data_IF_808357403679
#
_entry.id   IF_808357403679
#
_cell.length_a   1.000
_cell.length_b   1.000
_cell.length_c   1.000
_cell.angle_alpha   90.00
_cell.angle_beta   90.00
_cell.angle_gamma   90.00
#
_symmetry.space_group_name_H-M   'P 1'
#
loop_
_entity.id
_entity.type
_entity.pdbx_description
1 polymer ?
#
# COMPACT_ATOMS: atom_id res chain seq x y z
N UNK A 1 -25.12 12.27 3.11
CA UNK A 1 -24.15 10.81 3.66
C UNK A 1 -22.89 11.06 2.74
N UNK A 2 -22.06 10.73 3.24
CA UNK A 2 -20.93 10.98 1.85
C UNK A 2 -20.19 9.37 1.60
N UNK A 3 -20.49 9.05 0.63
CA UNK A 3 -20.07 7.57 0.13
C UNK A 3 -18.91 7.50 0.29
N UNK A 4 -18.79 6.53 1.40
CA UNK A 4 -17.52 5.79 1.76
C UNK A 4 -17.02 4.71 1.10
N UNK A 5 -16.02 5.41 0.09
CA UNK A 5 -15.91 4.38 -1.02
C UNK A 5 -15.58 2.81 -0.37
N UNK A 6 -15.59 1.60 -1.38
CA UNK A 6 -15.18 0.29 -1.21
C UNK A 6 -13.86 0.33 -0.03
N UNK A 7 -13.51 -0.30 1.04
CA UNK A 7 -12.62 -0.92 1.56
C UNK A 7 -11.31 -1.17 1.03
N UNK A 8 -10.71 -0.93 0.96
CA UNK A 8 -9.16 -0.83 -0.30
C UNK A 8 -8.46 -2.09 0.44
N UNK A 9 -8.31 -2.62 1.30
CA UNK A 9 -8.25 -4.36 1.79
C UNK A 9 -9.35 -5.64 0.32
N UNK A 10 -10.56 -4.99 0.26
CA UNK A 10 -11.57 -5.73 -0.13
C UNK A 10 -10.77 -6.07 -1.98
N UNK A 11 -10.38 -4.56 -2.80
CA UNK A 11 -9.69 -4.48 -3.83
C UNK A 11 -9.10 -5.65 -3.77
N UNK A 12 -7.71 -5.60 -2.83
CA UNK A 12 -6.45 -6.26 -2.82
C UNK A 12 -7.18 -8.04 -2.61
N UNK A 13 -7.87 -8.05 -2.04
CA UNK A 13 -8.33 -9.63 -1.71
C UNK A 13 -9.49 -9.99 -2.93
N UNK A 14 -9.58 -8.98 -3.81
CA UNK A 14 -10.46 -9.84 -4.95
C UNK A 14 -9.50 -9.69 -6.41
N UNK A 15 -8.27 -8.99 -6.15
CA UNK A 15 -7.16 -8.89 -6.83
C UNK A 15 -6.71 -10.57 -6.97
N UNK A 16 -6.23 -10.38 -5.53
CA UNK A 16 -5.18 -11.46 -5.73
C UNK A 16 -6.20 -13.28 -5.72
N UNK A 17 -7.47 -12.84 -5.41
CA UNK A 17 -8.17 -13.99 -6.17
C UNK A 17 -7.99 -14.29 -7.57
N UNK A 18 -8.31 -13.26 -8.23
CA UNK A 18 -8.20 -13.55 -9.67
C UNK A 18 -6.75 -13.89 -9.96
N UNK A 19 -5.74 -13.45 -9.31
CA UNK A 19 -4.34 -13.69 -9.14
C UNK A 19 -4.13 -15.34 -9.37
N UNK A 20 -4.54 -15.47 -8.24
CA UNK A 20 -4.51 -17.17 -7.11
C UNK A 20 -5.79 -18.23 -8.44
N UNK A 21 -6.60 -17.77 -9.14
CA UNK A 21 -7.32 -18.09 -9.91
C UNK A 21 -6.84 -18.52 -11.40
N UNK A 22 -5.64 -17.22 -12.00
CA UNK A 22 -5.06 -17.34 -13.06
C UNK A 22 -3.72 -18.57 -12.50
N UNK A 23 -3.10 -18.52 -11.48
CA UNK A 23 -2.00 -19.90 -10.91
C UNK A 23 -2.61 -21.04 -11.62
N UNK A 24 -3.79 -21.18 -11.45
CA UNK A 24 -4.37 -22.40 -11.85
C UNK A 24 -4.80 -22.80 -13.20
N UNK A 25 -4.54 -22.33 -14.30
CA UNK A 25 -4.69 -22.33 -15.46
C UNK A 25 -3.44 -21.64 -16.49
N UNK A 26 -3.17 -22.55 -17.83
CA UNK A 26 -2.57 -22.21 -18.73
C UNK A 26 -3.30 -22.08 -20.01
N UNK A 27 -4.92 -22.22 -20.08
CA UNK A 27 -5.59 -22.03 -20.95
C UNK A 27 -6.15 -20.49 -21.59
N UNK A 28 -5.49 -20.01 -22.71
CA UNK A 28 -5.51 -18.69 -23.26
C UNK A 28 -6.84 -18.03 -23.12
N UNK A 29 -7.79 -18.88 -23.29
CA UNK A 29 -8.80 -17.83 -23.64
C UNK A 29 -9.48 -17.52 -21.93
N UNK A 30 -9.54 -18.59 -20.98
CA UNK A 30 -9.47 -18.20 -19.52
C UNK A 30 -8.12 -17.35 -18.98
N UNK A 31 -7.46 -17.40 -19.52
CA UNK A 31 -6.69 -15.70 -19.01
C UNK A 31 -6.84 -14.84 -20.10
N UNK A 32 -7.51 -15.00 -20.75
CA UNK A 32 -7.91 -13.56 -21.71
C UNK A 32 -9.21 -13.17 -21.23
N UNK A 33 -10.37 -13.93 -20.76
CA UNK A 33 -11.24 -14.06 -19.83
C UNK A 33 -10.72 -13.25 -18.41
N UNK A 34 -10.05 -13.75 -17.68
CA UNK A 34 -9.18 -12.92 -16.60
C UNK A 34 -8.94 -11.49 -16.44
N UNK A 35 -8.48 -11.01 -18.05
CA UNK A 35 -7.75 -10.06 -18.06
C UNK A 35 -9.11 -8.88 -18.62
N UNK A 36 -10.00 -9.21 -19.08
CA UNK A 36 -11.12 -9.08 -19.83
C UNK A 36 -11.61 -8.22 -18.68
N UNK A 37 -12.25 -9.23 -17.86
CA UNK A 37 -13.02 -9.41 -16.42
C UNK A 37 -12.10 -7.74 -15.29
N UNK A 38 -10.64 -8.39 -15.45
CA UNK A 38 -9.77 -7.40 -14.83
C UNK A 38 -9.86 -5.59 -15.31
N UNK A 39 -10.01 -5.76 -16.58
CA UNK A 39 -10.00 -4.70 -17.49
C UNK A 39 -11.09 -3.79 -16.96
N UNK A 40 -12.38 -4.65 -17.65
CA UNK A 40 -13.83 -4.20 -17.14
C UNK A 40 -13.97 -3.69 -15.78
N UNK A 41 -14.19 -4.50 -14.92
CA UNK A 41 -13.87 -3.84 -13.52
C UNK A 41 -13.20 -2.71 -13.13
N UNK A 42 -11.55 -2.35 -13.47
CA UNK A 42 -11.05 -1.08 -13.45
C UNK A 42 -11.99 0.00 -14.48
N UNK A 43 -11.67 -0.53 -15.53
CA UNK A 43 -12.39 0.96 -15.78
C UNK A 43 -14.10 1.51 -15.50
N UNK A 44 -13.94 0.55 -15.23
CA UNK A 44 -15.68 0.97 -14.55
C UNK A 44 -16.08 1.36 -12.84
N UNK A 45 -15.14 1.05 -11.85
CA UNK A 45 -14.67 1.14 -10.48
C UNK A 45 -13.57 2.08 -10.31
N UNK A 46 -12.88 2.49 -11.49
CA UNK A 46 -11.18 3.30 -10.73
C UNK A 46 -11.84 4.52 -10.43
N UNK A 47 -11.18 5.02 -9.35
CA UNK A 47 -11.55 6.69 -8.93
C UNK A 47 -10.29 7.44 -10.12
N UNK A 48 -11.09 8.64 -10.28
CA UNK A 48 -9.73 9.60 -10.72
C UNK A 48 -8.78 10.12 -10.11
N UNK A 49 -7.95 9.72 -10.01
CA UNK A 49 -6.48 9.68 -8.64
C UNK A 49 -5.50 9.60 -9.97
N UNK A 50 -3.98 10.07 -9.61
CA UNK A 50 -3.12 9.90 -10.36
C UNK A 50 -2.24 8.26 -10.59
N UNK A 51 -2.89 7.98 -9.53
CA UNK A 51 -2.88 5.91 -9.16
C UNK A 51 -3.13 5.49 -10.38
N UNK A 52 -4.76 5.57 -10.48
CA UNK A 52 -5.46 5.52 -11.63
C UNK A 52 -4.83 4.52 -13.06
N UNK A 53 -3.95 5.47 -13.72
CA UNK A 53 -2.94 5.04 -14.79
C UNK A 53 -2.26 3.57 -14.53
N UNK A 54 -1.93 3.48 -12.91
CA UNK A 54 -0.88 1.98 -12.62
C UNK A 54 -1.46 0.89 -13.43
N UNK A 55 -3.06 0.78 -13.81
CA UNK A 55 -3.29 -0.16 -14.36
C UNK A 55 -2.17 -0.29 -16.14
N UNK A 56 -2.68 0.79 -16.79
CA UNK A 56 -1.79 1.06 -18.02
C UNK A 56 -0.22 0.42 -17.91
N UNK A 57 -0.12 0.75 -17.25
CA UNK A 57 1.89 0.59 -17.10
C UNK A 57 1.99 -0.93 -16.52
N UNK A 58 1.18 -1.52 -15.42
CA UNK A 58 1.28 -2.90 -15.54
C UNK A 58 0.51 -4.10 -16.74
N UNK A 59 -0.24 -3.43 -17.30
CA UNK A 59 -0.37 -3.69 -18.92
C UNK A 59 0.52 -3.90 -19.84
N UNK A 60 1.60 -2.93 -19.86
CA UNK A 60 2.30 -2.26 -20.20
C UNK A 60 3.50 -3.10 -20.30
N UNK A 61 3.88 -3.70 -18.80
CA UNK A 61 5.06 -4.11 -18.64
C UNK A 61 4.58 -6.00 -18.77
N UNK A 62 3.48 -6.31 -18.75
CA UNK A 62 2.93 -7.66 -19.03
C UNK A 62 3.31 -7.65 -20.23
N UNK A 63 2.87 -7.15 -21.09
CA UNK A 63 3.34 -7.01 -22.96
C UNK A 63 4.55 -7.57 -22.93
N UNK A 64 5.11 -6.66 -22.26
CA UNK A 64 6.94 -6.43 -22.33
C UNK A 64 7.51 -7.88 -22.00
N UNK A 65 6.56 -8.09 -20.82
CA UNK A 65 7.43 -10.14 -20.29
C UNK A 65 7.23 -10.82 -21.19
N UNK A 66 5.52 -10.62 -21.79
CA UNK A 66 5.17 -11.30 -22.98
C UNK A 66 6.44 -11.66 -24.35
N UNK A 67 6.13 -10.67 -24.92
CA UNK A 67 7.20 -10.36 -25.44
C UNK A 67 9.03 -10.63 -25.36
N UNK A 68 9.81 -10.59 -24.52
CA UNK A 68 10.95 -10.97 -24.18
C UNK A 68 10.75 -12.51 -23.80
N UNK A 69 9.59 -12.94 -23.20
CA UNK A 69 9.62 -14.43 -22.91
C UNK A 69 9.37 -15.01 -24.67
N UNK A 70 8.45 -14.88 -25.41
CA UNK A 70 8.38 -15.11 -26.79
C UNK A 70 9.91 -14.97 -27.65
N UNK A 71 10.20 -14.11 -27.43
CA UNK A 71 12.18 -14.00 -28.02
C UNK A 71 13.06 -15.25 -27.55
N UNK A 72 12.66 -14.98 -25.88
CA UNK A 72 13.90 -15.95 -25.60
C UNK A 72 13.23 -17.69 -26.43
N UNK A 73 12.18 -17.72 -26.37
CA UNK A 73 11.67 -19.36 -26.63
C UNK A 73 12.02 -19.06 -28.23
N UNK A 74 12.15 -18.40 -28.59
CA UNK A 74 12.39 -18.15 -30.46
C UNK A 74 14.24 -17.97 -30.47
N UNK A 75 15.02 -17.70 -29.55
CA UNK A 75 16.60 -17.22 -29.95
C UNK A 75 17.03 -18.71 -29.00
N UNK A 76 16.70 -19.30 -27.72
CA UNK A 76 16.66 -19.88 -27.07
C UNK A 76 16.42 -21.88 -28.07
N UNK A 77 15.34 -21.66 -28.92
CA UNK A 77 14.71 -22.75 -29.31
C UNK A 77 13.42 -22.99 -27.67
N UNK A 78 12.70 -24.43 -28.48
CA UNK A 78 11.94 -24.72 -27.31
C UNK A 78 12.29 -26.03 -26.71
N UNK A 79 12.27 -26.67 -26.05
CA UNK A 79 12.92 -28.16 -25.54
C UNK A 79 11.37 -28.82 -25.99
N UNK A 80 10.02 -28.14 -26.27
CA UNK A 80 8.81 -29.30 -26.34
C UNK A 80 9.17 -29.81 -28.28
N UNK A 81 8.83 -31.14 -28.29
CA UNK A 81 8.67 -32.09 -28.94
C UNK A 81 7.69 -31.10 -30.09
N UNK A 82 7.95 -30.72 -31.04
CA UNK A 82 7.23 -30.27 -32.13
C UNK A 82 6.93 -30.97 -34.09
N UNK A 83 5.88 -30.73 -34.39
CA UNK A 83 5.66 -31.26 -36.09
C UNK A 83 5.69 -30.68 -37.15
N UNK A 84 5.02 -29.15 -35.96
CA UNK A 84 5.10 -27.75 -36.85
C UNK A 84 6.06 -26.68 -36.66
N UNK A 85 7.11 -26.80 -37.91
CA UNK A 85 7.96 -26.19 -38.09
C UNK A 85 8.08 -24.83 -38.76
N UNK A 86 8.07 -23.56 -37.93
CA UNK A 86 7.75 -22.12 -38.58
C UNK A 86 8.67 -21.60 -39.30
N UNK A 87 9.63 -21.20 -38.86
CA UNK A 87 11.11 -21.10 -38.68
C UNK A 87 12.43 -21.62 -38.38
N UNK A 88 13.51 -22.17 -39.42
CA UNK A 88 14.87 -22.73 -38.96
C UNK A 88 15.82 -21.82 -38.83
N UNK A 89 16.24 -21.23 -37.42
CA UNK A 89 17.26 -20.38 -37.30
C UNK A 89 18.63 -21.55 -37.10
N UNK A 90 19.64 -20.53 -38.14
CA UNK A 90 20.89 -21.23 -37.95
C UNK A 90 21.58 -21.65 -36.79
N UNK A 91 21.80 -23.09 -36.38
CA UNK A 91 21.91 -23.58 -35.26
C UNK A 91 23.60 -22.94 -35.09
N UNK A 92 23.75 -22.59 -33.57
CA UNK A 92 25.73 -22.16 -33.10
C UNK A 92 26.02 -22.85 -32.56
N UNK A 93 27.13 -23.96 -33.17
CA UNK A 93 27.66 -24.77 -32.53
C UNK A 93 28.30 -24.24 -31.32
N UNK A 94 27.32 -24.43 -29.74
CA UNK A 94 27.68 -23.94 -28.76
C UNK A 94 29.43 -25.36 -28.14
N UNK A 95 29.92 -25.01 -27.27
CA UNK A 95 31.09 -25.56 -26.79
C UNK A 95 30.41 -25.98 -25.63
N UNK A 96 31.11 -27.83 -25.83
CA UNK A 96 30.47 -28.98 -24.75
C UNK A 96 30.48 -28.58 -23.46
N UNK A 97 30.57 -27.73 -22.76
CA UNK A 97 30.39 -26.64 -21.39
C UNK A 97 28.90 -26.38 -21.84
N UNK A 98 28.43 -25.68 -22.79
CA UNK A 98 26.87 -25.15 -22.99
C UNK A 98 26.35 -25.85 -23.77
N UNK A 99 26.33 -27.37 -23.68
CA UNK A 99 25.15 -28.61 -24.52
C UNK A 99 23.96 -28.46 -24.24
N UNK A 100 23.82 -28.00 -23.06
CA UNK A 100 22.15 -27.62 -22.48
C UNK A 100 21.47 -26.02 -23.10
N UNK A 101 22.05 -25.19 -23.50
CA UNK A 101 21.62 -24.73 -24.52
C UNK A 101 21.77 -24.27 -25.59
N UNK A 102 20.35 -24.33 -26.44
CA UNK A 102 20.87 -24.34 -27.87
C UNK A 102 20.32 -22.66 -28.47
N UNK A 103 21.32 -22.14 -28.87
CA UNK A 103 20.98 -21.10 -29.92
C UNK A 103 20.81 -21.15 -31.12
N UNK A 104 19.68 -21.00 -31.50
CA UNK A 104 18.84 -20.98 -32.63
C UNK A 104 18.20 -22.53 -33.10
N UNK A 105 18.06 -22.93 -33.95
CA UNK A 105 17.56 -24.40 -34.47
C UNK A 105 15.70 -24.39 -34.85
N UNK A 106 15.15 -25.02 -34.87
CA UNK A 106 14.32 -25.52 -35.29
C UNK A 106 12.58 -24.61 -34.30
N UNK A 107 12.35 -23.60 -34.71
CA UNK A 107 11.41 -22.79 -34.07
C UNK A 107 9.73 -23.81 -34.97
N UNK A 108 9.47 -24.32 -33.58
CA UNK A 108 7.83 -25.23 -33.86
C UNK A 108 6.74 -24.35 -33.41
N UNK A 109 5.77 -24.20 -33.71
CA UNK A 109 4.30 -23.63 -33.42
C UNK A 109 4.10 -24.10 -31.92
N UNK A 110 4.28 -25.43 -31.84
CA UNK A 110 4.10 -26.20 -30.30
C UNK A 110 4.59 -25.28 -29.26
N UNK A 111 5.80 -25.14 -29.79
CA UNK A 111 7.08 -24.48 -28.58
C UNK A 111 6.36 -23.07 -28.47
N UNK A 112 6.56 -22.60 -29.32
CA UNK A 112 5.96 -20.80 -29.66
C UNK A 112 4.81 -20.75 -28.74
N UNK A 113 3.72 -21.72 -29.30
CA UNK A 113 2.27 -21.19 -27.99
C UNK A 113 2.46 -21.94 -26.83
N UNK A 114 3.30 -22.72 -26.31
CA UNK A 114 3.58 -22.93 -24.91
C UNK A 114 3.89 -21.83 -24.37
N UNK A 115 5.30 -21.23 -24.85
CA UNK A 115 6.07 -20.09 -24.08
C UNK A 115 5.00 -18.94 -24.24
N UNK A 116 3.88 -19.00 -25.06
CA UNK A 116 2.85 -17.66 -25.39
C UNK A 116 2.01 -17.94 -24.00
N UNK A 117 1.32 -19.17 -23.64
CA UNK A 117 0.75 -19.49 -22.65
C UNK A 117 1.42 -19.34 -21.34
N UNK A 118 2.02 -20.14 -21.28
CA UNK A 118 2.79 -19.83 -19.85
C UNK A 118 3.44 -17.85 -19.75
N UNK A 119 3.80 -17.40 -21.11
CA UNK A 119 3.76 -15.94 -20.39
C UNK A 119 2.97 -15.43 -20.81
N UNK A 120 1.36 -15.72 -20.99
CA UNK A 120 0.53 -15.26 -20.61
C UNK A 120 -0.43 -15.24 -18.97
N UNK A 121 0.01 -16.66 -18.46
CA UNK A 121 -0.10 -16.31 -17.17
C UNK A 121 0.40 -15.52 -16.50
N UNK A 122 1.66 -15.09 -16.61
CA UNK A 122 3.25 -14.21 -16.16
C UNK A 122 2.25 -12.76 -16.05
N UNK A 123 1.62 -12.95 -17.58
CA UNK A 123 1.19 -11.43 -17.89
C UNK A 123 0.03 -11.17 -17.38
N UNK A 124 -0.84 -11.72 -16.60
CA UNK A 124 -2.15 -11.87 -16.28
C UNK A 124 -1.93 -11.67 -14.65
N UNK A 125 -0.76 -12.55 -13.96
CA UNK A 125 -0.45 -11.81 -12.60
C UNK A 125 0.15 -10.45 -12.50
N UNK A 126 0.55 -10.21 -12.89
CA UNK A 126 1.17 -8.86 -13.47
C UNK A 126 0.11 -7.57 -13.49
N UNK A 127 -1.12 -7.64 -14.25
CA UNK A 127 -2.15 -7.21 -14.06
C UNK A 127 -2.86 -7.27 -13.39
N UNK A 128 -3.44 -8.41 -12.24
CA UNK A 128 -4.20 -8.41 -11.64
C UNK A 128 -3.48 -7.60 -10.50
N UNK A 129 -1.64 -7.58 -10.11
CA UNK A 129 -1.83 -6.67 -9.06
C UNK A 129 -1.47 -5.08 -9.63
N UNK A 130 -1.71 -4.80 -11.23
CA UNK A 130 -2.23 -3.42 -11.63
C UNK A 130 -2.83 -3.30 -11.09
N UNK A 131 -4.46 -3.85 -11.30
CA UNK A 131 -5.64 -3.75 -10.82
C UNK A 131 -5.83 -3.60 -9.55
N UNK A 132 -4.94 -4.30 -8.54
CA UNK A 132 -5.26 -3.67 -7.08
C UNK A 132 -4.56 -2.29 -7.19
N UNK A 133 -3.14 -2.24 -7.58
CA UNK A 133 -2.75 -0.59 -7.93
C UNK A 133 -3.83 0.17 -7.91
N UNK A 134 -4.38 -0.17 -8.84
CA UNK A 134 -5.87 1.24 -10.24
C UNK A 134 -6.55 1.20 -9.13
N UNK A 135 -7.05 0.23 -8.04
CA UNK A 135 -8.55 0.37 -7.66
C UNK A 135 -8.16 0.95 -5.89
N UNK A 136 -7.01 0.07 -5.45
CA UNK A 136 -6.85 0.57 -4.29
C UNK A 136 -6.13 1.66 -3.64
N UNK A 137 -5.94 2.73 -3.24
CA UNK A 137 -5.17 3.31 -2.55
C UNK A 137 -3.91 3.08 -1.27
N UNK A 138 -2.52 3.02 -2.43
CA UNK A 138 -1.65 2.38 -1.07
C UNK A 138 -1.66 2.85 0.59
N UNK A 139 -1.92 4.23 0.57
CA UNK A 139 -1.70 5.23 1.43
C UNK A 139 -3.04 5.07 2.32
N UNK A 140 -4.24 4.49 2.09
CA UNK A 140 -5.38 4.06 2.59
C UNK A 140 -5.30 2.63 3.29
N UNK A 141 -4.38 1.54 2.38
CA UNK A 141 -4.46 0.48 2.74
C UNK A 141 -3.30 0.42 3.97
N UNK A 142 -2.51 1.43 4.17
CA UNK A 142 -1.61 1.70 5.64
C UNK A 142 -2.33 1.94 6.61
N UNK A 143 -3.43 2.79 6.37
CA UNK A 143 -4.19 3.10 7.61
C UNK A 143 -4.97 2.35 8.02
N UNK A 144 -5.52 1.65 7.12
CA UNK A 144 -6.45 -0.20 7.47
C UNK A 144 -5.41 -0.66 8.30
N UNK A 145 -4.23 -1.09 8.16
CA UNK A 145 -3.57 -1.99 9.11
C UNK A 145 -3.55 -1.94 10.48
N UNK A 146 -4.05 -3.67 10.85
CA UNK A 146 -4.28 -3.79 12.72
C UNK A 146 -3.11 -3.19 13.43
N UNK A 147 -3.38 -2.14 14.76
CA UNK A 147 -2.98 -1.54 15.69
C UNK A 147 -1.51 -2.01 15.99
N UNK A 148 -1.12 -3.55 15.92
CA UNK A 148 -0.09 -4.08 16.19
C UNK A 148 1.37 -4.01 15.01
N UNK A 149 0.89 -3.16 13.80
CA UNK A 149 1.50 -3.07 13.22
C UNK A 149 1.76 -1.45 13.12
N UNK A 150 1.35 -0.90 14.04
CA UNK A 150 1.06 0.92 14.27
C UNK A 150 2.60 1.35 14.06
N UNK A 151 3.74 0.80 14.89
CA UNK A 151 4.99 1.22 14.56
C UNK A 151 5.36 1.36 13.23
N UNK A 152 5.47 0.17 12.55
CA UNK A 152 6.15 -0.63 11.18
C UNK A 152 4.98 1.01 10.24
N UNK A 153 3.65 1.03 10.50
CA UNK A 153 2.79 1.91 9.52
C UNK A 153 3.09 3.31 9.63
N UNK A 154 3.84 3.69 11.22
CA UNK A 154 4.07 5.35 11.10
C UNK A 154 5.48 5.09 10.76
N UNK A 155 6.67 4.21 10.33
CA UNK A 155 7.39 4.33 9.65
C UNK A 155 7.44 4.49 8.22
N UNK A 156 6.54 3.71 7.86
CA UNK A 156 6.08 3.50 5.98
C UNK A 156 5.50 4.65 5.74
N UNK A 157 4.36 4.98 6.42
CA UNK A 157 3.84 6.52 6.08
C UNK A 157 4.64 7.86 5.97
N UNK A 158 5.78 7.90 6.95
CA UNK A 158 6.66 8.70 7.41
C UNK A 158 7.90 8.48 6.00
N UNK A 159 7.95 7.55 5.30
CA UNK A 159 9.20 7.11 4.54
C UNK A 159 8.31 7.58 2.81
N UNK A 160 7.05 7.15 2.88
CA UNK A 160 6.45 7.68 2.16
C UNK A 160 6.16 9.15 1.58
N UNK A 161 5.99 9.96 2.75
CA UNK A 161 5.84 11.32 2.82
C UNK A 161 7.23 12.12 2.64
N UNK A 162 8.78 11.44 3.44
CA UNK A 162 9.91 11.63 2.86
C UNK A 162 10.24 11.62 1.19
N UNK A 163 10.10 10.19 0.73
CA UNK A 163 10.42 9.87 -0.23
C UNK A 163 10.45 11.36 -1.56
N UNK A 164 8.77 11.73 -1.76
CA UNK A 164 8.71 12.58 -2.92
C UNK A 164 9.71 13.79 -2.41
N UNK A 165 9.74 14.34 -0.96
CA UNK A 165 10.63 16.04 -0.86
C UNK A 165 11.72 15.55 -1.09
N UNK A 166 12.48 14.34 -0.67
CA UNK A 166 13.98 13.78 -0.94
C UNK A 166 14.25 13.87 -2.38
N UNK A 167 13.42 13.62 -3.44
CA UNK A 167 13.14 13.25 -4.53
C UNK A 167 13.64 14.91 -5.23
N UNK A 168 12.87 15.97 -4.92
CA UNK A 168 12.54 17.60 -4.71
C UNK A 168 13.83 17.65 -4.60
N UNK A 169 14.90 17.83 -3.67
CA UNK A 169 16.04 17.85 -3.13
C UNK A 169 17.00 17.14 -3.91
N UNK A 170 16.99 16.31 -4.42
CA UNK A 170 18.04 15.68 -5.44
C UNK A 170 17.82 16.24 -6.48
N UNK A 171 17.19 16.58 -7.38
CA UNK A 171 16.14 17.63 -8.57
C UNK A 171 17.25 18.63 -8.05
N UNK A 172 16.65 19.53 -7.02
CA UNK A 172 17.00 20.96 -6.71
C UNK A 172 18.41 21.18 -6.46
N UNK A 173 19.20 19.98 -6.02
CA UNK A 173 21.21 19.82 -6.09
C UNK A 173 21.63 19.63 -6.97
N UNK A 174 20.62 18.95 -7.96
CA UNK A 174 21.47 18.51 -9.36
C UNK A 174 21.46 19.48 -9.90
N UNK A 175 20.20 20.34 -9.95
CA UNK A 175 20.39 21.66 -10.91
C UNK A 175 21.28 23.01 -10.45
N UNK A 176 21.40 23.05 -9.27
CA UNK A 176 22.20 24.12 -8.51
C UNK A 176 23.79 23.69 -9.08
N UNK A 177 23.91 22.19 -9.28
CA UNK A 177 25.56 21.83 -9.33
C UNK A 177 25.68 21.87 -11.09
N UNK A 178 24.71 21.68 -11.63
CA UNK A 178 25.14 21.93 -13.48
C UNK A 178 24.74 23.69 -13.41
N UNK A 179 24.29 24.60 -12.60
CA UNK A 179 24.90 25.71 -12.71
C UNK A 179 26.21 26.52 -12.47
N UNK A 180 26.44 25.53 -11.45
CA UNK A 180 28.49 25.87 -11.24
C UNK A 180 28.94 25.03 -12.12
N UNK A 181 28.75 24.37 -13.23
CA UNK A 181 29.72 23.59 -14.16
C UNK A 181 30.17 22.07 -13.42
N UNK A 182 29.59 21.69 -12.22
CA UNK A 182 30.33 20.68 -11.97
C UNK A 182 29.11 19.27 -13.12
N UNK A 183 30.31 18.35 -12.93
CA UNK A 183 29.62 17.32 -13.37
C UNK A 183 28.92 16.72 -12.53
N UNK A 184 27.47 16.36 -13.20
CA UNK A 184 26.49 15.62 -11.88
C UNK A 184 25.78 14.15 -12.28
N UNK A 185 26.66 13.76 -13.67
CA UNK A 185 26.18 12.00 -13.70
C UNK A 185 27.67 11.23 -13.20
N UNK A 186 28.09 10.19 -13.42
CA UNK A 186 28.62 8.94 -12.54
C UNK A 186 28.59 8.90 -10.94
N UNK A 187 29.87 8.19 -10.59
CA UNK A 187 29.49 7.52 -9.03
C UNK A 187 30.18 8.93 -8.03
N UNK A 188 31.29 9.38 -8.83
CA UNK A 188 31.81 10.66 -7.61
C UNK A 188 30.30 11.87 -8.27
N UNK A 189 30.04 11.78 -8.72
CA UNK A 189 28.69 12.57 -9.22
C UNK A 189 27.34 12.16 -7.88
N UNK A 190 27.88 10.73 -7.83
CA UNK A 190 26.25 10.77 -7.04
C UNK A 190 26.81 10.57 -5.39
N UNK A 191 28.26 10.21 -5.28
CA UNK A 191 28.40 10.73 -3.71
C UNK A 191 28.20 12.00 -3.63
N UNK A 192 28.77 13.32 -4.53
CA UNK A 192 28.28 14.21 -4.11
C UNK A 192 27.36 15.01 -3.91
N UNK A 193 26.70 14.21 -4.50
CA UNK A 193 24.96 14.19 -4.70
C UNK A 193 24.22 14.06 -3.26
N UNK A 194 24.79 12.29 -3.12
CA UNK A 194 24.27 11.82 -1.71
C UNK A 194 24.64 12.05 -0.40
N UNK A 195 25.53 12.43 -0.09
CA UNK A 195 26.27 12.98 1.40
C UNK A 195 25.37 14.41 1.65
N UNK A 196 25.08 15.54 0.93
CA UNK A 196 24.59 16.61 1.84
C UNK A 196 22.98 15.91 1.43
N UNK A 197 22.31 15.27 0.51
CA UNK A 197 20.78 14.49 0.61
C UNK A 197 20.70 14.04 1.62
N UNK A 198 21.34 13.18 2.38
CA UNK A 198 21.60 12.04 3.50
C UNK A 198 21.82 13.03 5.11
N UNK A 199 22.55 13.96 5.09
CA UNK A 199 23.15 15.31 6.01
C UNK A 199 21.36 15.92 5.84
N UNK A 200 20.72 16.72 5.29
CA UNK A 200 19.92 17.32 5.00
C UNK A 200 18.53 16.14 5.23
N UNK A 201 18.75 14.53 5.08
CA UNK A 201 17.99 13.86 5.56
C UNK A 201 17.70 13.35 6.84
N UNK A 202 19.01 13.50 7.57
CA UNK A 202 19.10 13.51 8.94
C UNK A 202 18.80 14.36 9.88
N UNK A 203 18.84 15.69 9.40
CA UNK A 203 18.66 17.01 10.76
C UNK A 203 17.10 16.78 9.87
N UNK A 204 16.33 16.28 9.11
CA UNK A 204 14.80 16.31 9.32
C UNK A 204 14.24 15.10 9.68
N UNK A 205 14.75 14.18 9.69
CA UNK A 205 14.56 12.50 10.71
C UNK A 205 14.78 12.85 12.46
N UNK A 206 15.67 14.08 12.96
CA UNK A 206 16.02 14.15 14.21
C UNK A 206 15.06 15.53 14.52
N UNK A 207 14.56 16.58 13.80
CA UNK A 207 13.52 17.20 14.30
C UNK A 207 11.87 16.66 13.61
N UNK A 208 11.66 16.02 13.18
CA UNK A 208 10.69 15.28 12.64
C UNK A 208 10.23 13.94 14.25
N UNK A 209 12.08 13.38 14.82
CA UNK A 209 11.63 12.81 15.86
C UNK A 209 11.20 13.68 17.43
N UNK A 210 12.02 14.83 17.38
CA UNK A 210 11.57 15.32 18.82
C UNK A 210 10.23 15.99 18.36
N UNK A 211 9.72 16.50 17.21
CA UNK A 211 8.39 16.97 17.40
C UNK A 211 6.84 15.80 17.07
N UNK A 212 7.69 14.65 17.43
CA UNK A 212 6.67 12.94 17.18
C UNK A 212 6.76 12.89 19.05
N UNK A 213 8.23 13.33 19.76
CA UNK A 213 8.36 12.95 20.99
C UNK A 213 7.15 14.29 21.80
N UNK A 214 7.37 14.98 21.58
CA UNK A 214 6.66 16.20 21.90
C UNK A 214 4.86 16.10 21.78
N UNK A 215 4.72 15.37 20.80
CA UNK A 215 3.30 15.03 20.61
C UNK A 215 2.74 13.80 21.53
N UNK A 216 3.51 13.06 21.83
CA UNK A 216 3.65 11.54 22.59
C UNK A 216 3.64 10.45 21.82
N UNK A 217 3.99 10.78 20.40
CA UNK A 217 3.95 9.22 19.65
C UNK A 217 5.03 8.47 20.53
N UNK A 218 5.33 7.30 20.83
CA UNK A 218 6.04 5.74 21.25
C UNK A 218 4.97 5.45 22.88
N UNK A 219 4.33 6.47 22.94
CA UNK A 219 3.50 6.08 24.40
C UNK A 219 2.67 4.79 24.48
N UNK A 220 3.23 3.62 24.33
CA UNK A 220 2.62 2.27 24.30
C UNK A 220 1.64 2.44 25.91
N UNK A 221 0.67 2.13 25.78
CA UNK A 221 -0.55 1.59 26.61
C UNK A 221 0.40 0.47 27.39
N UNK A 222 0.39 0.48 28.67
CA UNK A 222 1.20 -0.23 29.70
C UNK A 222 -0.23 -1.40 29.98
N UNK A 223 0.52 -2.67 29.22
CA UNK A 223 0.10 -4.10 29.07
C UNK A 223 1.05 -5.33 29.64
N UNK A 224 -0.17 -6.00 30.13
CA UNK A 224 0.10 -7.12 30.98
C UNK A 224 1.19 -7.94 30.10
N UNK A 225 2.40 -8.72 30.83
CA UNK A 225 3.65 -8.94 30.52
C UNK A 225 2.39 -10.19 29.60
N UNK A 226 1.88 -10.99 30.46
CA UNK A 226 1.25 -12.31 30.04
C UNK A 226 0.23 -11.86 28.32
N UNK A 227 -0.34 -10.80 28.48
CA UNK A 227 -0.69 -10.38 26.77
C UNK A 227 0.58 -10.18 26.02
N UNK A 228 1.77 -9.55 26.37
CA UNK A 228 2.69 -9.46 25.47
C UNK A 228 3.13 -10.69 25.03
N UNK A 229 3.48 -11.87 25.55
CA UNK A 229 3.97 -12.87 25.48
C UNK A 229 2.57 -14.04 24.37
N UNK A 230 1.52 -13.82 24.91
CA UNK A 230 0.23 -14.66 24.28
C UNK A 230 0.45 -13.91 22.90
N UNK A 231 0.51 -12.95 22.41
CA UNK A 231 0.21 -11.79 21.12
C UNK A 231 1.17 -12.67 20.42
N UNK A 232 2.92 -12.65 21.15
CA UNK A 232 3.80 -13.08 20.59
C UNK A 232 4.35 -14.74 20.01
N UNK A 233 3.64 -15.25 21.10
CA UNK A 233 3.36 -16.78 20.60
C UNK A 233 2.28 -17.09 20.01
N UNK A 234 0.77 -16.20 19.49
CA UNK A 234 -0.15 -16.08 18.72
C UNK A 234 0.45 -15.91 17.18
N UNK A 235 1.00 -14.85 17.50
CA UNK A 235 1.76 -14.34 16.10
C UNK A 235 2.78 -15.34 15.11
N UNK A 236 3.79 -15.58 16.16
CA UNK A 236 4.91 -16.95 15.79
C UNK A 236 4.43 -17.95 15.36
N UNK A 237 3.73 -18.56 16.12
CA UNK A 237 3.09 -19.66 16.21
C UNK A 237 2.15 -19.99 14.77
N UNK A 238 1.44 -18.63 14.64
CA UNK A 238 0.61 -18.55 13.31
C UNK A 238 0.98 -18.36 12.40
N UNK A 239 2.49 -18.17 12.58
CA UNK A 239 3.07 -17.94 11.18
C UNK A 239 3.72 -19.29 10.48
N UNK A 240 4.13 -19.51 12.23
CA UNK A 240 4.68 -21.00 11.84
C UNK A 240 3.92 -22.27 11.26
N UNK A 241 2.11 -21.58 11.90
CA UNK A 241 1.15 -22.85 10.96
C UNK A 241 0.91 -22.64 10.08
N UNK A 242 0.98 -21.31 9.48
CA UNK A 242 0.81 -20.63 8.14
C UNK A 242 1.92 -21.41 6.95
N UNK A 243 3.29 -21.52 7.23
CA UNK A 243 4.28 -22.20 6.63
C UNK A 243 3.82 -23.87 6.60
N UNK A 244 3.73 -23.88 7.77
CA UNK A 244 3.60 -25.64 8.11
C UNK A 244 2.20 -26.16 7.42
N UNK A 245 1.09 -25.24 7.04
CA UNK A 245 0.22 -25.63 6.08
C UNK A 245 0.05 -25.79 5.10
N UNK A 246 1.11 -23.99 4.65
CA UNK A 246 1.53 -24.13 2.89
C UNK A 246 2.12 -25.54 2.42
N UNK A 247 3.21 -25.82 2.85
CA UNK A 247 3.68 -27.09 3.00
C UNK A 247 2.99 -28.27 2.78
N UNK A 248 2.09 -28.06 3.62
CA UNK A 248 1.31 -29.44 3.94
C UNK A 248 0.41 -29.35 2.50
N UNK A 249 -0.19 -28.23 2.00
CA UNK A 249 -0.87 -28.67 0.93
C UNK A 249 -0.04 -28.81 -0.54
N UNK A 250 1.42 -28.38 -0.34
CA UNK A 250 2.25 -28.80 -1.23
C UNK A 250 2.54 -30.09 -1.53
N UNK A 251 2.66 -31.27 -0.47
CA UNK A 251 3.04 -32.45 -0.25
C UNK A 251 2.01 -33.63 -0.83
N UNK A 252 2.18 -34.32 -1.39
CA UNK A 252 0.91 -35.42 -1.57
C UNK A 252 0.73 -35.84 -0.43
N UNK A 253 1.61 -36.27 0.76
CA UNK A 253 1.14 -36.70 1.96
C UNK A 253 0.28 -35.55 2.81
N UNK A 254 0.14 -34.45 2.18
CA UNK A 254 -0.45 -33.47 3.30
C UNK A 254 -2.07 -32.98 2.97
N UNK A 255 -2.87 -33.70 2.23
CA UNK A 255 -4.31 -33.63 1.47
C UNK A 255 -5.15 -33.64 2.67
N UNK A 256 -5.04 -34.18 3.95
CA UNK A 256 -5.60 -34.32 5.28
C UNK A 256 -5.21 -33.04 6.43
N UNK A 257 -4.49 -33.17 6.50
CA UNK A 257 -3.97 -31.85 7.61
C UNK A 257 -3.09 -30.90 7.12
N UNK A 258 -2.82 -30.37 5.61
CA UNK A 258 -2.76 -28.90 5.58
C UNK A 258 -3.34 -27.97 5.35
N UNK A 259 -4.37 -27.83 4.95
CA UNK A 259 -5.82 -27.05 4.89
C UNK A 259 -6.48 -26.48 6.27
N UNK A 260 -6.52 -27.50 7.36
CA UNK A 260 -6.96 -27.39 8.69
C UNK A 260 -5.09 -26.63 9.61
N UNK A 261 -4.36 -27.02 9.21
CA UNK A 261 -3.26 -26.59 9.71
C UNK A 261 -2.98 -24.84 9.64
N UNK A 262 -3.18 -24.63 7.99
CA UNK A 262 -3.23 -23.57 7.16
C UNK A 262 -4.00 -22.54 8.09
N UNK A 263 -5.36 -22.67 8.14
CA UNK A 263 -6.85 -22.39 8.39
C UNK A 263 -6.05 -21.98 10.41
N UNK A 264 -5.61 -22.94 10.85
CA UNK A 264 -5.43 -22.63 12.51
C UNK A 264 -4.08 -21.84 12.44
N UNK A 265 -3.30 -21.62 11.64
CA UNK A 265 -2.05 -20.64 11.68
C UNK A 265 -2.46 -19.47 11.38
N UNK A 266 -3.34 -19.21 10.43
CA UNK A 266 -4.06 -17.98 9.38
C UNK A 266 -4.97 -17.57 11.03
N UNK A 267 -5.85 -18.42 11.67
CA UNK A 267 -6.59 -17.79 12.84
C UNK A 267 -5.68 -17.33 13.91
N UNK A 268 -4.97 -17.96 14.13
CA UNK A 268 -3.70 -17.96 15.81
C UNK A 268 -2.78 -16.65 14.75
N UNK A 269 -2.29 -16.20 13.74
CA UNK A 269 -1.97 -14.95 13.45
C UNK A 269 -2.58 -14.31 13.93
N UNK A 270 -3.99 -14.17 13.20
CA UNK A 270 -5.12 -12.74 13.15
C UNK A 270 -5.56 -12.56 14.38
N UNK A 271 -5.68 -13.85 15.20
CA UNK A 271 -5.79 -13.31 17.05
C UNK A 271 -4.55 -12.76 17.44
N UNK A 272 -3.08 -12.92 17.30
CA UNK A 272 -2.42 -12.32 17.45
C UNK A 272 -2.28 -11.00 17.31
N UNK A 273 -2.84 -10.56 16.35
CA UNK A 273 -2.79 -9.05 15.50
C UNK A 273 -3.71 -8.95 16.06
N UNK A 274 -4.56 -9.22 16.49
CA UNK A 274 -6.44 -8.26 17.16
C UNK A 274 -5.61 -8.05 18.48
N UNK A 275 -4.87 -9.02 19.19
CA UNK A 275 -4.79 -8.94 20.31
C UNK A 275 -3.47 -7.77 20.66
N UNK A 276 -2.51 -7.58 19.62
CA UNK A 276 -1.26 -6.77 19.15
C UNK A 276 -2.01 -5.23 19.15
N UNK A 277 -3.28 -5.10 18.45
CA UNK A 277 -4.06 -3.87 18.48
C UNK A 277 -4.74 -3.19 19.68
N UNK A 278 -4.72 -3.80 20.27
CA UNK A 278 -5.37 -3.38 22.06
C UNK A 278 -4.08 -2.88 22.28
N UNK A 279 -2.97 -2.96 21.92
CA UNK A 279 -2.06 -1.93 22.60
C UNK A 279 -1.33 -0.67 21.89
N UNK A 280 -2.69 -0.16 21.40
CA UNK A 280 -2.11 1.18 20.67
C UNK A 280 -3.44 1.88 21.35
N UNK A 281 -3.11 3.01 21.77
CA UNK A 281 -4.17 4.00 22.55
C UNK A 281 -4.85 4.80 21.41
N UNK A 282 -5.83 4.59 20.93
CA UNK A 282 -6.09 5.75 19.58
C UNK A 282 -7.42 7.04 20.18
N UNK A 283 -7.12 7.90 20.48
CA UNK A 283 -7.96 9.23 20.93
C UNK A 283 -9.36 9.61 19.73
N UNK A 284 -9.12 9.28 18.13
CA UNK A 284 -9.93 9.86 17.97
C UNK A 284 -9.48 8.86 16.15
N UNK A 285 -10.12 8.00 16.45
CA UNK A 285 -10.09 6.66 15.31
C UNK A 285 -11.52 6.75 14.51
N UNK A 286 -11.58 7.27 13.00
CA UNK A 286 -12.69 7.15 12.28
C UNK A 286 -12.73 6.17 10.94
N UNK A 287 -12.68 4.76 11.21
CA UNK A 287 -12.63 3.24 10.90
C UNK A 287 -13.46 3.42 9.30
N UNK A 288 -12.45 3.26 8.53
CA UNK A 288 -12.65 2.44 7.38
C UNK A 288 -13.77 1.07 7.80
N UNK A 289 -14.90 1.35 7.74
CA UNK A 289 -15.85 0.57 7.97
C UNK A 289 -15.54 -1.26 6.62
N UNK A 290 -16.21 -1.77 6.56
CA UNK A 290 -16.12 -2.84 6.11
C UNK A 290 -17.83 -2.82 5.55
N UNK A 291 -17.93 -2.64 4.10
CA UNK A 291 -19.52 -2.58 4.15
C UNK A 291 -19.75 -3.79 3.46
N UNK A 292 -20.93 -3.68 3.14
CA UNK A 292 -21.71 -5.19 2.60
C UNK A 292 -21.41 -5.08 0.90
N UNK A 293 -21.16 -3.81 0.15
CA UNK A 293 -20.20 -3.84 -0.81
C UNK A 293 -19.03 -4.18 -0.57
N UNK A 294 -17.96 -3.92 0.40
CA UNK A 294 -16.70 -4.86 0.11
C UNK A 294 -16.93 -6.09 0.71
N UNK A 295 -17.72 -6.52 1.48
CA UNK A 295 -17.90 -8.30 1.52
C UNK A 295 -17.91 -9.12 0.24
N UNK A 296 -19.14 -8.10 -0.82
CA UNK A 296 -19.37 -9.05 -2.04
C UNK A 296 -18.15 -8.64 -3.02
N UNK A 297 -17.56 -7.55 -2.97
CA UNK A 297 -15.96 -7.32 -3.71
C UNK A 297 -15.03 -8.33 -3.02
N UNK A 298 -14.98 -8.39 -1.99
CA UNK A 298 -13.70 -9.50 -1.36
C UNK A 298 -14.45 -10.93 -1.77
N UNK A 299 -15.50 -11.52 -1.41
CA UNK A 299 -16.37 -12.68 -1.71
C UNK A 299 -16.05 -12.84 -3.18
N UNK A 300 -16.30 -11.91 -4.46
CA UNK A 300 -16.50 -12.26 -5.71
C UNK A 300 -15.29 -12.93 -5.96
N UNK A 301 -14.10 -12.34 -5.69
CA UNK A 301 -12.43 -12.84 -5.99
C UNK A 301 -12.31 -14.03 -5.23
N UNK A 302 -12.68 -14.43 -4.03
CA UNK A 302 -12.03 -15.30 -3.63
C UNK A 302 -13.30 -16.45 -3.87
N UNK A 303 -14.58 -16.21 -4.48
CA UNK A 303 -15.08 -17.64 -5.22
C UNK A 303 -14.94 -17.74 -6.22
N UNK A 304 -13.95 -16.85 -7.17
CA UNK A 304 -13.31 -17.20 -8.13
C UNK A 304 -12.34 -17.98 -8.03
N UNK A 305 -11.11 -17.87 -7.28
CA UNK A 305 -10.48 -18.22 -7.07
C UNK A 305 -10.10 -19.61 -6.54
N UNK A 306 -11.27 -20.25 -5.28
CA UNK A 306 -12.26 -21.21 -5.13
C UNK A 306 -12.50 -22.26 -6.18
N UNK A 307 -13.54 -21.44 -6.88
CA UNK A 307 -13.63 -22.64 -7.68
C UNK A 307 -13.23 -22.40 -8.87
N UNK A 308 -12.09 -22.38 -9.01
CA UNK A 308 -10.83 -21.79 -10.18
C UNK A 308 -10.04 -23.35 -9.68
N UNK A 309 -9.74 -23.35 -8.45
CA UNK A 309 -8.79 -24.11 -7.88
C UNK A 309 -9.81 -25.65 -7.50
N UNK A 310 -10.92 -25.93 -7.68
CA UNK A 310 -11.93 -26.85 -7.55
C UNK A 310 -11.99 -27.75 -9.07
N UNK A 311 -11.97 -26.24 -10.20
CA UNK A 311 -11.87 -26.84 -11.35
C UNK A 311 -10.66 -27.53 -11.93
N UNK A 312 -9.89 -27.31 -10.85
CA UNK A 312 -8.20 -27.59 -11.29
C UNK A 312 -8.29 -29.13 -10.66
N UNK A 313 -8.86 -28.67 -10.02
CA UNK A 313 -9.07 -30.79 -9.06
C UNK A 313 -9.69 -31.72 -9.73
N UNK A 314 -11.26 -31.35 -10.35
CA UNK A 314 -12.32 -32.14 -10.70
C UNK A 314 -11.63 -32.56 -12.48
N UNK A 315 -11.08 -31.76 -13.32
CA UNK A 315 -10.81 -31.50 -14.52
C UNK A 315 -9.26 -30.67 -15.04
N UNK A 316 -8.07 -31.45 -14.47
CA UNK A 316 -6.92 -30.65 -14.74
C UNK A 316 -6.51 -30.51 -16.53
N UNK A 317 -6.97 -31.41 -17.18
CA UNK A 317 -7.00 -31.40 -18.87
C UNK A 317 -7.50 -30.15 -19.65
N UNK A 318 -8.58 -29.84 -18.84
CA UNK A 318 -9.50 -28.76 -19.33
C UNK A 318 -9.05 -27.40 -19.29
N UNK A 319 -8.22 -27.33 -18.01
CA UNK A 319 -7.62 -26.02 -17.62
C UNK A 319 -5.59 -25.71 -18.18
N UNK A 320 -5.38 -26.86 -18.48
CA UNK A 320 -4.31 -27.12 -19.18
C UNK A 320 -3.84 -27.82 -20.42
N UNK A 321 -4.59 -26.97 -21.69
CA UNK A 321 -4.87 -27.72 -23.01
C UNK A 321 -3.26 -27.96 -23.13
N UNK A 322 -2.93 -28.59 -23.73
CA UNK A 322 -1.67 -29.86 -24.15
C UNK A 322 -1.25 -28.68 -25.45
N UNK A 323 -0.35 -28.52 -25.84
CA UNK A 323 0.16 -28.09 -27.20
C UNK A 323 0.66 -29.27 -28.12
N UNK A 324 0.54 -30.77 -27.46
CA UNK A 324 1.36 -31.85 -28.50
C UNK A 324 -0.46 -32.81 -28.50
N UNK A 325 -0.76 -32.66 -28.97
CA UNK A 325 -1.23 -32.33 -30.47
C UNK A 325 -1.63 -30.93 -30.63
N UNK A 326 -1.20 -30.38 -31.79
CA UNK A 326 -2.12 -28.90 -31.56
C UNK A 326 -3.20 -29.26 -31.98
N UNK A 327 -4.23 -29.11 -30.80
CA UNK A 327 -5.71 -28.58 -30.72
C UNK A 327 -5.91 -27.28 -30.21
N UNK A 328 -6.53 -26.80 -30.82
CA UNK A 328 -7.64 -25.12 -30.28
C UNK A 328 -8.41 -25.62 -28.79
N UNK A 329 -7.87 -24.76 -27.95
CA UNK A 329 -8.15 -24.44 -26.78
C UNK A 329 -9.67 -24.34 -26.99
N UNK A 330 -10.51 -25.26 -26.14
CA UNK A 330 -11.96 -25.27 -25.87
C UNK A 330 -12.19 -24.23 -24.92
N UNK A 331 -13.47 -23.46 -24.46
CA UNK A 331 -13.32 -22.31 -23.39
C UNK A 331 -14.39 -23.78 -22.61
N UNK A 332 -14.04 -24.37 -21.22
CA UNK A 332 -14.49 -24.74 -20.43
C UNK A 332 -15.59 -23.65 -19.94
N UNK A 333 -16.93 -24.09 -20.10
CA UNK A 333 -18.24 -23.38 -19.77
C UNK A 333 -18.05 -23.01 -18.41
N UNK A 334 -17.81 -23.78 -17.35
CA UNK A 334 -17.90 -23.90 -16.22
C UNK A 334 -17.48 -23.02 -15.13
N UNK A 335 -15.61 -23.28 -15.11
CA UNK A 335 -14.35 -22.64 -15.22
C UNK A 335 -14.97 -20.77 -15.58
N UNK A 336 -15.56 -20.99 -16.95
CA UNK A 336 -15.46 -19.55 -17.95
C UNK A 336 -16.64 -18.95 -16.62
N UNK A 337 -18.00 -19.36 -16.13
CA UNK A 337 -19.22 -18.99 -15.58
C UNK A 337 -18.33 -18.45 -14.31
N UNK A 338 -17.04 -19.02 -13.43
CA UNK A 338 -16.97 -19.07 -12.26
C UNK A 338 -16.14 -17.55 -12.63
N UNK A 339 -15.07 -17.19 -13.50
CA UNK A 339 -14.56 -16.28 -13.76
C UNK A 339 -15.29 -14.82 -13.54
N UNK A 340 -16.67 -14.75 -14.03
CA UNK A 340 -17.66 -14.35 -14.69
C UNK A 340 -17.82 -13.36 -13.27
N UNK A 341 -18.07 -14.53 -11.91
CA UNK A 341 -18.39 -13.69 -10.66
C UNK A 341 -17.60 -12.72 -10.56
N UNK A 342 -16.11 -12.65 -11.08
CA UNK A 342 -15.79 -11.85 -11.13
C UNK A 342 -15.61 -9.78 -11.41
N UNK A 343 -16.73 -10.26 -12.12
CA UNK A 343 -17.36 -8.98 -12.44
C UNK A 343 -18.04 -8.47 -11.46
N UNK A 344 -18.71 -9.18 -10.68
CA UNK A 344 -19.65 -8.61 -9.39
C UNK A 344 -18.98 -6.74 -8.68
N UNK A 345 -18.01 -6.54 -8.51
CA UNK A 345 -17.95 -5.37 -7.97
C UNK A 345 -18.07 -4.35 -9.55
N UNK A 346 -18.01 -4.29 -10.19
CA UNK A 346 -18.81 -3.67 -11.53
C UNK A 346 -19.98 -2.93 -11.15
N UNK A 347 -21.24 -3.85 -10.57
CA UNK A 347 -22.09 -3.56 -10.37
C UNK A 347 -22.87 -3.15 -8.24
N UNK A 348 -21.83 -3.89 -8.35
CA UNK A 348 -22.16 -3.94 -6.20
C UNK A 348 -21.41 -2.29 -6.21
N UNK A 349 -20.48 -1.62 -7.03
CA UNK A 349 -19.63 -0.16 -6.44
C UNK A 349 -19.13 0.01 -7.63
N UNK A 350 -20.10 0.79 -8.53
CA UNK A 350 -19.70 1.89 -9.56
C UNK A 350 -19.22 3.05 -9.28
N UNK A 351 -17.88 3.25 -9.50
CA UNK A 351 -17.30 4.23 -9.49
C UNK A 351 -18.56 5.79 -9.15
N UNK A 352 -18.91 6.47 -8.54
CA UNK A 352 -19.55 7.19 -7.91
C UNK A 352 -18.76 8.50 -8.84
N UNK A 353 -19.83 8.70 -9.86
CA UNK A 353 -19.60 10.20 -10.46
C UNK A 353 -19.33 11.13 -9.36
N UNK A 354 -17.97 11.71 -9.51
CA UNK A 354 -17.82 12.94 -8.59
C UNK A 354 -18.34 13.82 -9.62
N UNK A 355 -19.61 14.07 -8.71
CA UNK A 355 -20.12 15.90 -8.63
C UNK A 355 -18.96 16.56 -8.68
N UNK A 356 -19.25 17.49 -9.91
CA UNK A 356 -18.20 18.71 -9.59
C UNK A 356 -18.23 19.16 -8.65
N UNK A 357 -17.29 19.29 -7.38
CA UNK A 357 -17.64 19.80 -5.95
C UNK A 357 -17.40 21.22 -6.24
N UNK A 358 -18.29 22.09 -6.31
CA UNK A 358 -18.18 23.31 -6.31
C UNK A 358 -17.39 23.95 -5.57
N UNK A 359 -16.48 23.74 -5.07
CA UNK A 359 -14.88 23.88 -4.37
C UNK A 359 -14.46 24.65 -5.59
N UNK A 360 -14.25 24.80 -6.67
CA UNK A 360 -13.60 25.25 -7.84
C UNK A 360 -14.30 27.36 -7.74
N UNK A 361 -15.72 27.43 -7.31
CA UNK A 361 -16.44 29.04 -7.83
C UNK A 361 -15.92 29.49 -6.51
N UNK A 362 -14.90 29.42 -5.69
CA UNK A 362 -14.41 29.81 -4.29
C UNK A 362 -13.22 30.68 -4.73
N UNK A 363 -12.68 30.36 -5.49
CA UNK A 363 -11.04 31.19 -5.52
C UNK A 363 -11.20 32.06 -6.85
N UNK A 364 -12.18 32.88 -7.07
CA UNK A 364 -11.40 34.51 -7.97
C UNK A 364 -11.59 34.69 -7.06
N UNK A 365 -9.65 35.70 -7.56
CA UNK A 365 -9.71 36.79 -6.36
C UNK A 365 -9.77 37.65 -6.25
N UNK A 366 -10.79 38.19 -5.74
CA UNK A 366 -11.20 40.08 -5.18
C UNK A 366 -9.95 40.62 -5.34
N UNK A 367 -9.00 41.06 -6.46
CA UNK A 367 -8.25 42.22 -6.89
C UNK A 367 -9.09 43.62 -7.44
N UNK A 368 -9.97 44.13 -6.55
CA UNK A 368 -10.63 45.12 -7.23
C UNK A 368 -9.77 46.61 -6.84
N UNK A 369 -8.75 46.93 -7.40
CA UNK A 369 -8.25 47.94 -7.45
C UNK A 369 -8.81 49.02 -6.07
N UNK A 370 -7.51 49.18 -5.59
CA UNK A 370 -7.92 50.48 -4.42
C UNK A 370 -6.53 50.71 -4.53
N UNK A 371 -5.74 51.84 -5.42
CA UNK A 371 -4.60 52.31 -5.40
C UNK A 371 -5.26 53.39 -6.79
N UNK A 372 -5.86 54.65 -6.59
CA UNK A 372 -5.79 55.70 -7.97
C UNK A 372 -6.24 56.79 -6.82
N UNK A 373 -5.86 57.40 -6.20
CA UNK A 373 -5.63 59.07 -5.53
C UNK A 373 -4.62 59.29 -4.87
N UNK A 374 -3.30 59.33 -5.45
CA UNK A 374 -2.55 60.36 -4.98
C UNK A 374 -1.81 61.09 -5.99
N UNK A 375 -2.17 62.49 -6.15
CA UNK A 375 -2.05 63.18 -6.92
C UNK A 375 -0.15 63.72 -6.98
N UNK A 376 0.06 63.63 -7.89
CA UNK A 376 1.49 64.90 -8.28
C UNK A 376 1.13 66.15 -8.42
N UNK A 377 2.26 67.45 -7.59
CA UNK A 377 1.27 68.56 -8.34
C UNK A 377 2.05 69.26 -9.41
N UNK A 378 1.15 70.19 -9.67
CA UNK A 378 1.30 71.23 -10.86
C UNK A 378 0.57 73.07 -10.30
N UNK A 379 1.67 73.76 -10.69
CA UNK A 379 1.14 75.11 -9.84
C UNK A 379 0.20 76.12 -10.62
N UNK A 380 -0.04 77.05 -10.00
CA UNK A 380 -0.55 78.52 -9.92
C UNK A 380 -1.78 79.19 -9.70
N UNK A 381 -1.76 80.14 -9.70
CA UNK A 381 -1.23 81.50 -9.06
C UNK A 381 -2.33 82.06 -7.87
N UNK A 382 -1.21 82.81 -7.44
CA UNK A 382 -1.56 84.07 -6.34
C UNK A 382 -2.66 85.23 -6.83
N UNK A 383 -3.57 85.07 -5.68
CA UNK A 383 -3.84 86.94 -4.77
C UNK A 383 -4.97 86.68 -3.86
N UNK A 384 -4.54 87.35 -2.73
CA UNK A 384 -5.07 88.81 -2.18
C UNK A 384 -6.35 87.44 -1.13
N UNK A 385 -6.28 88.11 -0.17
CA UNK A 385 -6.66 88.91 1.11
C UNK A 385 -7.35 87.59 1.42
N UNK A 386 -7.92 87.96 3.17
CA UNK A 386 -8.06 89.13 4.18
C UNK A 386 -8.75 88.35 5.56
N UNK A 387 -8.06 88.47 6.26
CA UNK A 387 -8.68 88.71 7.47
C UNK A 387 -8.89 87.05 8.05
N UNK A 388 -9.85 86.42 9.60
CA UNK A 388 -9.67 86.86 10.53
C UNK A 388 -9.74 85.61 11.94
N UNK A 389 -8.94 86.77 12.71
CA UNK A 389 -9.37 85.84 14.29
C UNK A 389 -10.36 84.67 14.50
N UNK A 390 -9.33 83.74 15.27
CA UNK A 390 -10.08 83.55 16.87
C UNK A 390 -9.52 82.09 16.88
N UNK A 391 -9.05 81.70 18.64
CA UNK A 391 -8.82 80.82 18.98
C UNK A 391 -10.19 80.51 19.98
N UNK A 392 -9.79 80.26 21.10
CA UNK A 392 -9.59 78.31 21.31
C UNK A 392 -10.81 77.77 22.27
N UNK A 393 -10.79 76.35 22.24
CA UNK A 393 -12.08 75.92 23.79
C UNK A 393 -12.17 74.85 23.19
N UNK A 394 -12.70 73.87 24.04
CA UNK A 394 -11.76 73.54 25.92
C UNK A 394 -12.32 71.99 25.87
N UNK A 395 -11.67 71.47 26.77
CA UNK A 395 -12.31 70.16 28.03
C UNK A 395 -12.81 69.09 27.45
N UNK A 396 -12.66 67.88 27.81
CA UNK A 396 -13.10 67.26 28.93
C UNK A 396 -12.74 65.63 29.36
N UNK A 397 -12.32 65.64 30.12
CA UNK A 397 -11.90 64.64 30.57
C UNK A 397 -12.96 63.14 30.78
N UNK A 398 -12.80 61.72 31.08
CA UNK A 398 -11.86 61.02 32.03
C UNK A 398 -12.32 59.19 31.77
N UNK A 399 -11.64 58.58 32.18
CA UNK A 399 -10.69 57.31 32.18
C UNK A 399 -10.89 56.07 32.74
N UNK A 400 -9.40 55.08 32.20
CA UNK A 400 -9.32 53.95 32.74
C UNK A 400 -10.05 52.70 33.34
N UNK A 401 -9.40 51.50 32.85
CA UNK A 401 -9.52 50.41 34.06
C UNK A 401 -8.40 49.48 33.07
N UNK A 402 -6.87 48.99 33.39
CA UNK A 402 -6.67 48.66 34.65
C UNK A 402 -6.53 46.98 34.38
N UNK A 403 -4.87 46.87 34.30
CA UNK A 403 -4.69 45.54 34.67
C UNK A 403 -4.30 44.32 35.62
N UNK A 404 -4.67 43.34 36.43
CA UNK A 404 -3.23 42.30 36.72
C UNK A 404 -3.41 41.28 36.56
N UNK A 405 -1.74 40.86 36.63
CA UNK A 405 -1.25 39.51 36.36
C UNK A 405 -0.69 39.54 37.87
N UNK A 406 -0.06 37.70 38.30
CA UNK A 406 0.79 37.83 39.38
C UNK A 406 0.37 35.94 39.62
N UNK A 407 1.48 35.10 39.63
CA UNK A 407 2.99 34.77 40.06
C UNK A 407 3.27 34.68 41.10
N UNK A 408 2.87 33.52 41.86
CA UNK A 408 3.97 32.89 42.82
C UNK A 408 4.41 33.12 44.32
N UNK A 409 4.77 32.38 45.44
CA UNK A 409 5.36 32.31 46.06
C UNK A 409 5.14 30.66 46.88
N UNK A 410 6.39 30.29 47.52
CA UNK A 410 6.50 28.93 48.46
C UNK A 410 7.07 30.07 49.74
N UNK A 411 6.85 29.27 51.33
CA UNK A 411 8.08 28.73 51.88
C UNK A 411 7.15 27.64 52.66
N UNK A 412 8.13 26.38 53.38
CA UNK A 412 8.72 25.81 54.25
C UNK A 412 7.66 25.64 56.00
N UNK A 413 8.11 24.09 55.79
CA UNK A 413 8.83 23.04 56.62
C UNK A 413 7.65 22.55 57.40
N UNK A 414 8.71 21.66 58.21
CA UNK A 414 7.57 20.09 58.88
C UNK A 414 8.11 20.16 60.61
N UNK A 415 7.65 19.27 61.33
CA UNK A 415 8.48 17.61 61.20
C UNK A 415 7.11 16.68 62.06
N UNK A 416 7.88 15.48 61.61
CA UNK A 416 7.51 14.10 62.17
C UNK A 416 7.41 13.87 63.66
N UNK A 417 6.78 12.92 64.52
CA UNK A 417 6.81 11.44 64.20
C UNK A 417 5.76 10.47 64.83
N UNK A 418 5.19 9.49 64.70
CA UNK A 418 5.10 8.02 65.34
C UNK A 418 3.41 7.81 65.50
N UNK A 419 3.43 6.15 65.29
CA UNK A 419 2.33 5.52 65.94
C UNK A 419 1.13 5.36 65.24
N UNK A 420 1.00 4.32 64.42
CA UNK A 420 -0.49 3.04 64.86
C UNK A 420 -0.04 1.72 64.92
N UNK A 421 0.42 0.75 65.69
CA UNK A 421 0.44 -0.68 65.92
C UNK A 421 -0.74 -1.21 65.33
N UNK A 422 -0.63 -2.17 64.43
CA UNK A 422 -1.65 -3.64 64.59
C UNK A 422 -1.47 -4.46 63.13
N UNK A 423 -0.34 -5.25 63.23
CA UNK A 423 -0.64 -6.42 63.50
C UNK A 423 -1.97 -7.64 63.14
N UNK A 424 -1.50 -8.22 62.39
CA UNK A 424 -1.29 -9.25 62.07
C UNK A 424 -0.87 -10.69 60.93
N UNK A 425 -0.01 -11.40 61.37
CA UNK A 425 0.07 -12.89 61.08
C UNK A 425 0.35 -13.25 59.78
N UNK A 426 1.82 -13.73 59.62
CA UNK A 426 1.90 -15.21 59.48
C UNK A 426 2.91 -15.64 57.55
N UNK A 427 4.22 -15.25 57.92
CA UNK A 427 4.68 -15.47 56.67
C UNK A 427 5.70 -16.63 57.76
N UNK A 428 5.70 -18.29 56.76
CA UNK A 428 6.42 -19.62 56.75
C UNK A 428 5.90 -20.52 55.73
N UNK A 429 6.51 -20.73 54.38
CA UNK A 429 7.54 -21.27 54.06
C UNK A 429 8.28 -23.15 54.82
N UNK A 430 8.42 -23.55 53.46
CA UNK A 430 8.66 -24.72 53.67
C UNK A 430 8.45 -25.88 53.67
N UNK A 431 8.69 -26.52 52.77
CA UNK A 431 9.17 -27.84 52.70
C UNK A 431 8.79 -29.60 52.77
N UNK A 432 8.31 -29.94 52.27
CA UNK A 432 8.98 -31.98 52.16
C UNK A 432 7.45 -32.63 52.28
N UNK A 433 6.90 -33.91 51.34
CA UNK A 433 7.77 -35.60 51.44
C UNK A 433 7.45 -35.52 52.73
N UNK A 434 6.63 -36.89 53.35
CA UNK A 434 6.40 -38.20 52.62
C UNK A 434 5.27 -39.09 53.02
N UNK A 435 4.75 -40.10 52.85
CA UNK A 435 3.19 -40.90 53.31
C UNK A 435 3.35 -41.30 54.91
N UNK A 436 2.73 -42.67 54.92
CA UNK A 436 1.32 -43.12 54.21
C UNK A 436 -0.14 -43.31 55.31
N UNK A 437 -0.98 -43.84 54.69
CA UNK A 437 -1.86 -45.08 55.10
C UNK A 437 -3.12 -44.57 54.04
#
# INVERSE_FOLDING_TARGET
MRDAGVHPGAWWLWALGLGTAATRTTNPLLLALLLAVSAYVVTTCRPDTPWSRSYGAFLKLGLAVLLVRLLFAVVLGSPIPGTHVLVTLPEVPLPHWAQGIRLGGRVTAEGLLFAAYDALRLATLLVCVGAANALASPTRLLKTLPGALYETGVAVVVALTFAPNLVADVQRLRAARRLRGRPDRGVRGLLQVGLPVLEGALERSVALAAAMDSRGYGRTADVPASVRRTTAALTLGGLLGVCAGTYGLLTAAGGGYGLPVLLAGLAAALAGLRLGGRRTPRTRYRPDRWTVRACLVAGSGAAVAALLTLAASADPAALHPGVVPLTAPALPLWPAAAVLLGLLPAFAAPAGRAEPTAASRSAEPAVRSEAADHAEPRRSPRSAGRAESAAPAAARARPAARIQAAVGAEPAESPDPRESSKSSKSCKSSLSEEPPS
#
